data_IF_151074268880
#
_entry.id   IF_151074268880
#
_cell.length_a   1.000
_cell.length_b   1.000
_cell.length_c   1.000
_cell.angle_alpha   90.00
_cell.angle_beta   90.00
_cell.angle_gamma   90.00
#
_symmetry.space_group_name_H-M   'P 1'
#
loop_
_entity.id
_entity.type
_entity.pdbx_description
1 polymer ?
#
# COMPACT_ATOMS: atom_id res chain seq x y z
N UNK A 1 7.83 -18.85 -27.30
CA UNK A 1 6.07 -19.11 -26.10
C UNK A 1 6.41 -19.63 -24.64
N UNK A 2 7.51 -20.64 -24.28
CA UNK A 2 7.67 -20.81 -23.16
C UNK A 2 8.41 -20.10 -22.44
N UNK A 3 9.66 -19.53 -22.94
CA UNK A 3 10.66 -18.89 -22.64
C UNK A 3 10.39 -17.24 -21.99
N UNK A 4 9.41 -16.92 -23.03
CA UNK A 4 8.79 -15.63 -22.56
C UNK A 4 7.87 -15.42 -21.67
N UNK A 5 7.14 -16.40 -21.19
CA UNK A 5 6.48 -16.89 -20.18
C UNK A 5 7.61 -16.57 -19.07
N UNK A 6 8.61 -17.23 -19.08
CA UNK A 6 9.38 -18.11 -17.67
C UNK A 6 9.72 -16.65 -17.40
N UNK A 7 10.22 -16.04 -18.53
CA UNK A 7 11.25 -14.53 -18.41
C UNK A 7 10.13 -13.59 -17.71
N UNK A 8 8.81 -13.49 -17.70
CA UNK A 8 7.85 -12.51 -16.75
C UNK A 8 7.60 -13.07 -15.61
N UNK A 9 7.44 -14.58 -15.77
CA UNK A 9 7.31 -14.99 -14.09
C UNK A 9 8.36 -14.45 -13.30
N UNK A 10 9.86 -14.99 -14.12
CA UNK A 10 10.92 -14.84 -13.08
C UNK A 10 11.21 -12.96 -12.97
N UNK A 11 10.93 -12.57 -13.86
CA UNK A 11 10.80 -10.45 -13.34
C UNK A 11 9.66 -10.65 -11.96
N UNK A 12 8.42 -11.19 -12.06
CA UNK A 12 7.36 -11.01 -11.25
C UNK A 12 8.09 -11.35 -9.82
N UNK A 13 8.63 -12.76 -10.15
CA UNK A 13 9.36 -13.22 -8.61
C UNK A 13 10.15 -12.80 -7.71
N UNK A 14 11.21 -12.16 -8.76
CA UNK A 14 12.18 -11.19 -8.53
C UNK A 14 11.63 -10.22 -7.27
N UNK A 15 10.74 -9.02 -8.46
CA UNK A 15 10.66 -7.98 -7.85
C UNK A 15 9.30 -8.14 -6.54
N UNK A 16 8.65 -9.92 -6.38
CA UNK A 16 8.13 -9.61 -5.15
C UNK A 16 8.87 -10.32 -4.01
N UNK A 17 10.25 -11.33 -4.39
CA UNK A 17 10.76 -11.42 -3.94
C UNK A 17 11.51 -10.09 -2.96
N UNK A 18 12.19 -8.97 -3.68
CA UNK A 18 12.67 -8.00 -3.19
C UNK A 18 11.79 -7.08 -2.52
N UNK A 19 10.39 -6.87 -3.13
CA UNK A 19 9.38 -6.19 -2.60
C UNK A 19 8.94 -7.31 -0.95
N UNK A 20 9.01 -8.37 -1.26
CA UNK A 20 8.61 -8.80 0.46
C UNK A 20 9.59 -8.59 1.37
N UNK A 21 10.86 -8.67 1.10
CA UNK A 21 11.88 -8.73 1.55
C UNK A 21 11.80 -7.49 1.98
N UNK A 22 12.13 -6.02 1.55
CA UNK A 22 11.84 -4.73 1.77
C UNK A 22 10.66 -4.38 2.82
N UNK A 23 9.68 -4.58 2.51
CA UNK A 23 8.58 -4.51 3.24
C UNK A 23 8.90 -5.67 4.70
N UNK A 24 9.70 -5.97 4.71
CA UNK A 24 9.90 -6.96 6.10
C UNK A 24 9.25 -8.12 6.49
N UNK A 25 8.65 -8.67 5.58
CA UNK A 25 7.55 -9.85 5.38
C UNK A 25 6.34 -9.44 5.27
N UNK A 26 5.35 -10.25 4.68
CA UNK A 26 3.92 -10.11 4.64
C UNK A 26 3.00 -10.42 5.93
N UNK A 27 2.60 -9.92 7.07
CA UNK A 27 2.17 -10.24 8.35
C UNK A 27 0.90 -10.37 8.43
N UNK A 28 0.25 -10.02 9.24
CA UNK A 28 -1.54 -9.69 9.68
C UNK A 28 -1.34 -8.22 9.59
N UNK A 29 -0.78 -7.08 9.84
CA UNK A 29 -0.73 -5.80 9.82
C UNK A 29 -0.44 -5.12 8.63
N UNK A 30 0.87 -5.85 7.83
CA UNK A 30 0.99 -5.27 6.30
C UNK A 30 -0.08 -5.67 5.48
N UNK A 31 -0.77 -6.92 5.79
CA UNK A 31 -1.92 -7.71 4.76
C UNK A 31 -2.84 -6.70 5.27
N UNK A 32 -3.62 -6.31 6.44
CA UNK A 32 -4.55 -5.15 6.95
C UNK A 32 -4.54 -3.90 6.31
N UNK A 33 -3.00 -3.25 5.90
CA UNK A 33 -2.81 -1.82 5.71
C UNK A 33 -3.22 -2.43 4.14
N UNK A 34 -2.70 -3.14 3.53
CA UNK A 34 -3.06 -3.43 1.43
C UNK A 34 -4.25 -3.41 1.60
N UNK A 35 -5.35 -4.29 2.44
CA UNK A 35 -7.05 -4.58 2.80
C UNK A 35 -7.38 -2.68 2.91
N UNK A 36 -7.00 -1.95 3.82
CA UNK A 36 -7.25 -0.51 3.31
C UNK A 36 -7.16 0.31 2.84
N UNK A 37 -6.07 0.16 1.88
CA UNK A 37 -5.06 1.04 0.73
C UNK A 37 -6.16 0.49 -0.43
N UNK A 38 -6.59 -0.71 -0.79
CA UNK A 38 -7.48 -0.84 -1.96
C UNK A 38 -8.77 -0.75 -1.32
N UNK A 39 -9.62 -0.28 -0.13
CA UNK A 39 -10.62 -0.58 -0.03
C UNK A 39 -11.14 1.60 -0.10
N UNK A 40 -9.85 2.53 0.05
CA UNK A 40 -10.44 3.59 0.11
C UNK A 40 -9.54 3.96 -1.42
N UNK A 41 -9.05 3.28 -2.31
CA UNK A 41 -9.13 3.41 -3.63
C UNK A 41 -9.87 3.16 -4.12
N UNK A 42 -10.54 2.11 -3.76
CA UNK A 42 -12.22 1.94 -4.71
C UNK A 42 -13.23 3.10 -4.05
N UNK A 43 -13.32 3.58 -2.60
CA UNK A 43 -14.58 4.18 -2.71
C UNK A 43 -13.71 5.92 -2.75
N UNK A 44 -12.99 5.52 -2.72
CA UNK A 44 -12.50 7.29 -3.64
C UNK A 44 -13.17 7.04 -5.18
N UNK A 45 -12.81 6.21 -5.68
CA UNK A 45 -13.54 6.01 -7.19
C UNK A 45 -14.71 6.06 -7.47
N UNK A 46 -15.38 5.26 -6.73
CA UNK A 46 -17.19 5.47 -5.96
C UNK A 46 -17.24 7.24 -6.22
N UNK A 47 -16.77 7.88 -5.09
CA UNK A 47 -16.94 9.20 -4.46
C UNK A 47 -16.80 10.35 -6.42
N UNK A 48 -15.46 9.78 -6.60
CA UNK A 48 -15.31 10.90 -8.17
C UNK A 48 -16.23 10.17 -9.36
N UNK A 49 -17.14 9.29 -9.39
CA UNK A 49 -17.62 8.71 -10.01
C UNK A 49 -19.18 9.49 -9.88
N UNK A 50 -19.64 9.46 -8.88
CA UNK A 50 -20.49 9.90 -8.26
C UNK A 50 -20.71 11.58 -8.43
N UNK A 51 -19.58 11.95 -8.89
CA UNK A 51 -19.23 13.70 -8.59
C UNK A 51 -19.04 13.90 -10.10
N UNK A 52 -19.13 12.90 -11.01
CA UNK A 52 -18.76 13.11 -12.57
C UNK A 52 -17.58 13.97 -12.66
N UNK A 53 -16.32 13.50 -11.53
CA UNK A 53 -15.01 14.08 -11.38
C UNK A 53 -13.84 13.40 -12.18
N UNK A 54 -14.23 12.48 -12.48
CA UNK A 54 -13.71 11.02 -12.97
C UNK A 54 -12.39 11.75 -14.09
N UNK A 55 -11.12 12.34 -13.25
CA UNK A 55 -10.04 12.82 -13.71
C UNK A 55 -8.91 11.85 -13.52
N UNK A 56 -7.83 11.45 -14.57
CA UNK A 56 -6.37 10.52 -14.69
C UNK A 56 -5.66 11.45 -13.80
N UNK A 57 -5.75 12.42 -13.77
CA UNK A 57 -4.62 13.06 -12.87
C UNK A 57 -4.96 12.86 -11.35
N UNK A 58 -6.54 12.88 -10.97
CA UNK A 58 -6.64 12.81 -9.70
C UNK A 58 -5.98 11.01 -8.99
N UNK A 59 -6.65 10.33 -10.04
CA UNK A 59 -6.47 8.72 -9.55
C UNK A 59 -4.50 8.58 -9.84
N UNK A 60 -3.83 8.88 -10.25
CA UNK A 60 -2.72 9.04 -10.64
C UNK A 60 -2.10 9.53 -9.00
N UNK A 61 -2.12 10.97 -8.60
CA UNK A 61 -2.06 11.16 -7.70
C UNK A 61 -2.20 10.60 -6.48
N UNK A 62 -3.53 9.78 -6.42
CA UNK A 62 -3.80 8.66 -5.49
C UNK A 62 -2.86 7.59 -5.13
N UNK A 63 -2.65 7.07 -6.95
CA UNK A 63 -1.04 6.08 -6.59
C UNK A 63 -0.28 6.01 -5.92
N UNK A 64 0.33 7.32 -6.50
CA UNK A 64 1.43 8.36 -5.88
C UNK A 64 1.86 8.01 -4.19
N UNK A 65 0.30 8.96 -3.05
CA UNK A 65 -0.02 8.59 -2.18
C UNK A 65 0.80 7.09 -1.67
N UNK A 66 -0.31 6.00 -2.20
CA UNK A 66 -0.47 4.64 -2.16
C UNK A 66 1.38 3.73 -1.67
N UNK A 67 2.17 4.29 -3.24
CA UNK A 67 3.38 3.77 -3.36
C UNK A 67 3.96 4.73 -2.22
N UNK A 68 4.10 5.82 -1.68
CA UNK A 68 4.97 6.89 -0.46
C UNK A 68 4.25 5.66 0.68
N UNK A 69 3.49 5.24 0.75
CA UNK A 69 2.57 4.37 1.94
C UNK A 69 3.87 3.54 2.04
N UNK A 70 4.15 2.44 1.41
CA UNK A 70 4.52 1.22 1.24
C UNK A 70 5.76 1.75 1.16
N UNK A 71 6.47 2.73 0.72
CA UNK A 71 8.01 3.10 0.61
C UNK A 71 8.29 3.46 1.70
N UNK A 72 7.47 4.32 2.93
CA UNK A 72 7.78 4.81 4.13
C UNK A 72 7.77 3.46 5.61
N UNK A 73 7.03 2.33 5.11
CA UNK A 73 6.41 1.53 5.77
C UNK A 73 8.15 0.22 5.33
N UNK A 74 8.39 0.16 4.28
CA UNK A 74 10.31 -0.32 3.99
C UNK A 74 11.13 0.70 5.05
N UNK A 75 11.04 1.79 4.78
CA UNK A 75 12.03 2.78 5.35
C UNK A 75 12.16 2.22 6.78
N UNK A 76 10.58 2.03 7.52
CA UNK A 76 10.74 1.62 8.94
C UNK A 76 11.08 0.42 8.98
N UNK A 77 11.13 -0.57 8.30
CA UNK A 77 11.66 -1.71 8.76
C UNK A 77 13.13 -1.72 8.28
N UNK A 78 13.55 -1.24 7.14
CA UNK A 78 15.22 -1.01 7.41
C UNK A 78 15.67 -0.33 8.97
N UNK A 79 14.82 0.51 9.56
CA UNK A 79 15.53 1.69 10.74
C UNK A 79 15.37 0.39 11.78
N UNK A 80 14.37 -0.40 12.20
CA UNK A 80 14.13 -1.48 12.87
C UNK A 80 15.22 -2.50 12.54
N UNK A 81 15.48 -3.24 11.55
CA UNK A 81 16.61 -4.14 11.18
C UNK A 81 18.57 -3.56 11.53
N UNK A 82 18.39 -1.99 10.58
CA UNK A 82 19.83 -1.48 10.72
C UNK A 82 20.13 -0.70 12.15
N UNK A 83 19.26 0.16 12.86
CA UNK A 83 19.29 0.64 13.72
C UNK A 83 19.01 0.15 14.98
N UNK A 84 17.91 -0.06 14.78
CA UNK A 84 17.38 -1.00 16.81
C UNK A 84 18.17 -2.18 17.11
N UNK A 85 18.32 -2.84 15.24
CA UNK A 85 18.55 -4.40 15.59
C UNK A 85 17.75 -5.36 16.06
N UNK A 86 17.07 -5.11 16.48
CA UNK A 86 15.61 -6.26 17.09
C UNK A 86 13.77 -5.55 16.85
N UNK A 87 13.29 -6.92 16.76
CA UNK A 87 12.13 -5.88 16.18
C UNK A 87 11.45 -5.60 15.02
N UNK A 88 10.13 -5.11 15.02
CA UNK A 88 9.51 -4.37 14.13
C UNK A 88 8.66 -3.31 14.47
N UNK A 89 8.84 -2.52 15.26
CA UNK A 89 8.61 -1.37 16.25
C UNK A 89 8.30 0.03 15.35
N UNK A 90 8.95 0.10 14.91
CA UNK A 90 8.90 1.32 13.98
C UNK A 90 8.23 0.95 12.67
N UNK A 91 8.43 0.00 11.78
CA UNK A 91 7.26 -0.61 10.86
C UNK A 91 6.47 -1.16 11.36
N UNK A 92 5.82 -1.50 12.66
CA UNK A 92 4.59 -1.44 12.88
C UNK A 92 3.99 -0.17 13.06
N UNK A 93 4.28 0.83 13.77
CA UNK A 93 4.15 2.11 14.15
C UNK A 93 3.80 2.78 12.71
N UNK A 94 4.52 2.58 11.90
CA UNK A 94 4.45 3.86 10.71
C UNK A 94 3.41 2.62 10.01
N UNK A 95 2.80 1.27 9.85
CA UNK A 95 1.39 0.78 9.63
C UNK A 95 0.21 0.90 10.02
N UNK A 96 0.42 1.64 11.59
CA UNK A 96 -0.89 1.93 12.09
C UNK A 96 -1.05 3.05 11.54
N UNK A 97 -0.09 4.12 11.75
CA UNK A 97 -0.29 5.83 11.16
C UNK A 97 -1.41 5.66 10.03
N UNK A 98 -0.84 4.90 8.85
CA UNK A 98 -1.28 4.66 7.78
C UNK A 98 -3.07 4.21 7.97
N UNK A 99 -2.56 3.20 8.19
CA UNK A 99 -3.86 2.13 8.76
C UNK A 99 -5.02 2.91 9.15
N UNK A 100 -4.56 3.83 10.18
CA UNK A 100 -5.74 5.09 11.01
C UNK A 100 -5.48 6.03 9.63
N UNK A 101 -5.22 6.62 8.99
CA UNK A 101 -4.98 7.30 7.94
C UNK A 101 -6.18 7.02 6.28
N UNK A 102 -5.79 5.42 6.63
CA UNK A 102 -6.61 5.32 5.32
C UNK A 102 -8.19 4.72 5.80
N UNK A 103 -8.29 4.50 7.17
CA UNK A 103 -9.54 4.30 7.72
C UNK A 103 -10.42 5.20 7.88
N UNK A 104 -9.88 6.50 8.05
CA UNK A 104 -10.48 7.94 8.12
C UNK A 104 -11.07 8.34 6.89
N UNK A 105 -10.12 7.77 5.68
CA UNK A 105 -10.54 8.19 4.38
C UNK A 105 -11.49 7.53 4.04
N UNK A 106 -11.84 6.17 4.56
CA UNK A 106 -12.41 5.33 3.41
C UNK A 106 -13.68 6.10 4.58
N UNK A 107 -13.98 6.04 5.56
CA UNK A 107 -14.90 6.55 6.54
C UNK A 107 -15.70 7.95 6.03
N UNK A 108 -14.69 8.92 5.66
CA UNK A 108 -15.28 9.82 4.99
C UNK A 108 -15.87 9.81 3.53
N UNK A 109 -15.13 8.81 2.75
CA UNK A 109 -15.75 8.21 1.66
C UNK A 109 -17.18 7.65 1.73
N UNK A 110 -17.41 6.68 2.91
CA UNK A 110 -18.47 6.18 2.90
C UNK A 110 -19.23 6.84 3.45
N UNK A 111 -19.47 8.10 3.92
CA UNK A 111 -20.44 8.91 4.89
C UNK A 111 -20.80 9.64 3.54
N UNK A 112 -19.97 9.76 2.41
CA UNK A 112 -20.23 10.75 1.25
C UNK A 112 -21.22 10.30 0.47
N UNK A 113 -21.05 8.86 0.50
CA UNK A 113 -21.43 8.10 -0.74
C UNK A 113 -23.25 7.83 -0.36
N UNK A 114 -22.94 7.78 1.79
CA UNK A 114 -24.34 7.13 1.79
C UNK A 114 -24.27 6.17 3.16
#
# INVERSE_FOLDING_TARGET
>A
MKTMWLSIQLGITAIGGWLGYFLGGFDGFLYALVAFVVLDYITGLMCAVLDKSLSSEIGFRGIFKKVLIFSLVGIGHIIDQSVIGDGSVIRTAVIFFYLSNEGVSVLENAAYIG
#
